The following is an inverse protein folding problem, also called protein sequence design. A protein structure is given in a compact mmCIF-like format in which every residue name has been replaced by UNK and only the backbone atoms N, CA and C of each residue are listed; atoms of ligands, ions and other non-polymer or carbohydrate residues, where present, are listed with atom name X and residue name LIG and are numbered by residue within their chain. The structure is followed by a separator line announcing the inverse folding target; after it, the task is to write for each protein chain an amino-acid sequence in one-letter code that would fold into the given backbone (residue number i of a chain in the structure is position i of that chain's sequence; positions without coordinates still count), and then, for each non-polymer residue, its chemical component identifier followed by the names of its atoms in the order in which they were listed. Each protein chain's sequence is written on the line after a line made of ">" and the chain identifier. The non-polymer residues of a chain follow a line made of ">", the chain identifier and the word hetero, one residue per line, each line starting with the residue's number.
data_IF_080203211507
#
_entry.id   IF_080203211507
#
_cell.length_a   1.000
_cell.length_b   1.000
_cell.length_c   1.000
_cell.angle_alpha   90.00
_cell.angle_beta   90.00
_cell.angle_gamma   90.00
#
_symmetry.space_group_name_H-M   'P 1'
#
loop_
_entity.id
_entity.type
_entity.pdbx_description
1 polymer ?
#
# COMPACT_ATOMS: atom_id res chain seq x y z
N UNK A 1 3.19 1.61 -73.00
CA UNK A 1 2.12 0.56 -73.13
C UNK A 1 1.26 0.44 -72.29
N UNK A 2 -0.28 0.04 -73.11
CA UNK A 2 -1.38 -0.72 -72.31
C UNK A 2 -1.96 -1.59 -71.49
N UNK A 3 -2.48 -1.37 -70.72
CA UNK A 3 -3.49 -2.46 -70.19
C UNK A 3 -3.92 -2.62 -69.18
N UNK A 4 -5.17 -2.00 -68.65
CA UNK A 4 -6.46 -2.60 -68.69
C UNK A 4 -6.60 -3.73 -67.53
N UNK A 5 -7.40 -2.60 -66.31
CA UNK A 5 -9.41 -2.61 -66.26
C UNK A 5 -9.86 -3.68 -65.84
N UNK A 6 -11.25 -4.05 -64.88
CA UNK A 6 -12.16 -4.24 -64.46
C UNK A 6 -12.29 -5.34 -63.43
N UNK A 7 -13.02 -5.10 -62.08
CA UNK A 7 -13.94 -6.18 -61.93
C UNK A 7 -14.17 -7.39 -61.48
N UNK A 8 -14.91 -7.75 -60.59
CA UNK A 8 -15.88 -8.17 -59.92
C UNK A 8 -15.66 -9.43 -58.98
N UNK A 9 -15.72 -9.14 -57.50
CA UNK A 9 -17.29 -9.38 -56.92
C UNK A 9 -17.54 -10.96 -56.35
N UNK A 10 -17.62 -11.00 -55.48
CA UNK A 10 -18.61 -12.28 -54.61
C UNK A 10 -17.36 -12.94 -54.16
N UNK A 11 -17.42 -13.73 -52.47
CA UNK A 11 -18.62 -13.41 -52.00
C UNK A 11 -18.16 -14.52 -50.94
N UNK A 12 -18.72 -15.03 -49.78
CA UNK A 12 -18.12 -15.99 -48.09
C UNK A 12 -17.06 -16.02 -48.12
N UNK A 13 -16.87 -15.98 -46.77
CA UNK A 13 -18.50 -15.77 -45.62
C UNK A 13 -17.30 -14.95 -44.27
N UNK A 14 -18.16 -14.57 -43.46
CA UNK A 14 -18.12 -14.39 -42.40
C UNK A 14 -18.05 -15.89 -41.80
N UNK A 15 -16.61 -15.65 -41.27
CA UNK A 15 -16.29 -16.93 -40.40
C UNK A 15 -16.74 -15.91 -39.00
N UNK A 16 -18.24 -16.71 -38.60
CA UNK A 16 -18.47 -16.09 -37.54
C UNK A 16 -17.39 -16.86 -36.50
N UNK A 17 -16.94 -16.75 -35.66
CA UNK A 17 -15.97 -16.74 -34.69
C UNK A 17 -17.16 -17.14 -33.48
N UNK A 18 -17.63 -18.07 -33.66
CA UNK A 18 -18.41 -18.62 -32.62
C UNK A 18 -17.55 -19.26 -31.54
N UNK A 19 -17.66 -18.79 -30.15
CA UNK A 19 -16.78 -18.79 -29.23
C UNK A 19 -16.32 -19.94 -28.79
N UNK A 20 -15.10 -20.17 -29.39
CA UNK A 20 -14.25 -20.70 -28.74
C UNK A 20 -13.90 -20.87 -27.37
N UNK A 21 -14.13 -20.79 -26.60
CA UNK A 21 -13.65 -21.34 -24.99
C UNK A 21 -14.84 -21.36 -24.14
N UNK A 22 -15.69 -22.41 -23.66
CA UNK A 22 -16.76 -22.70 -22.58
C UNK A 22 -15.84 -23.39 -21.73
N UNK A 23 -14.07 -23.89 -21.55
CA UNK A 23 -13.90 -24.47 -20.59
C UNK A 23 -12.17 -24.36 -20.37
N UNK A 24 -12.09 -23.36 -20.01
CA UNK A 24 -11.30 -22.90 -19.01
C UNK A 24 -10.57 -24.12 -18.28
N UNK A 25 -10.05 -24.99 -17.77
CA UNK A 25 -10.06 -26.27 -16.73
C UNK A 25 -8.70 -26.05 -15.97
N UNK A 26 -7.76 -25.08 -16.74
CA UNK A 26 -6.53 -25.13 -15.70
C UNK A 26 -6.03 -23.72 -16.27
N UNK A 27 -4.79 -23.72 -14.91
CA UNK A 27 -4.35 -22.15 -14.83
C UNK A 27 -3.69 -21.31 -16.29
N UNK A 28 -3.44 -21.92 -17.06
CA UNK A 28 -2.72 -21.72 -18.41
C UNK A 28 -3.95 -21.71 -19.29
N UNK A 29 -4.72 -21.50 -19.25
CA UNK A 29 -6.06 -21.40 -19.78
C UNK A 29 -6.98 -19.63 -19.04
N UNK A 30 -6.61 -19.78 -17.97
CA UNK A 30 -7.52 -18.48 -16.58
C UNK A 30 -6.33 -17.41 -17.52
N UNK A 31 -4.80 -17.64 -17.34
CA UNK A 31 -3.89 -16.75 -17.43
C UNK A 31 -3.85 -16.14 -18.88
N UNK A 32 -4.19 -17.29 -20.19
CA UNK A 32 -4.42 -16.43 -21.69
C UNK A 32 -5.80 -15.51 -21.59
N UNK A 33 -6.96 -16.61 -20.90
CA UNK A 33 -8.06 -15.68 -21.23
C UNK A 33 -8.05 -13.78 -20.25
N UNK A 34 -7.00 -13.92 -19.45
CA UNK A 34 -6.76 -12.52 -18.66
C UNK A 34 -5.67 -11.52 -19.70
N UNK A 35 -4.49 -12.60 -20.27
CA UNK A 35 -3.62 -11.74 -21.05
C UNK A 35 -4.64 -11.25 -22.57
N UNK A 36 -5.05 -12.00 -22.81
CA UNK A 36 -6.83 -11.51 -24.19
C UNK A 36 -7.69 -10.24 -23.43
N UNK A 37 -7.94 -10.41 -22.37
CA UNK A 37 -9.00 -9.40 -21.52
C UNK A 37 -8.17 -7.93 -21.32
N UNK A 38 -6.76 -8.11 -21.11
CA UNK A 38 -5.90 -7.23 -20.74
C UNK A 38 -6.12 -6.17 -22.20
N UNK A 39 -6.21 -6.76 -23.24
CA UNK A 39 -6.26 -5.76 -24.57
C UNK A 39 -7.86 -5.21 -25.26
N UNK A 40 -8.75 -5.67 -24.30
CA UNK A 40 -9.74 -5.39 -25.03
C UNK A 40 -10.56 -4.36 -23.81
N UNK A 41 -11.83 -3.30 -23.99
CA UNK A 41 -12.48 -2.42 -23.70
C UNK A 41 -13.21 -3.25 -22.28
N UNK A 42 -13.35 -2.71 -20.92
CA UNK A 42 -14.01 -3.18 -20.11
C UNK A 42 -15.26 -4.50 -20.35
N UNK A 43 -16.33 -3.70 -21.08
CA UNK A 43 -17.32 -4.81 -21.63
C UNK A 43 -16.94 -5.73 -22.39
N UNK A 44 -16.21 -6.08 -23.26
CA UNK A 44 -15.57 -6.77 -24.08
C UNK A 44 -14.90 -7.67 -22.87
N UNK A 45 -13.80 -7.43 -22.79
CA UNK A 45 -13.13 -7.85 -21.69
C UNK A 45 -13.61 -8.77 -20.60
N UNK A 46 -14.82 -8.55 -20.27
CA UNK A 46 -15.66 -8.72 -18.37
C UNK A 46 -16.37 -9.84 -19.97
N UNK A 47 -17.01 -9.87 -20.84
CA UNK A 47 -18.28 -11.07 -21.59
C UNK A 47 -16.74 -12.12 -21.77
N UNK A 48 -15.43 -11.82 -22.13
CA UNK A 48 -14.72 -12.88 -22.49
C UNK A 48 -14.22 -14.23 -21.15
N UNK A 49 -14.05 -13.40 -19.81
CA UNK A 49 -14.07 -13.67 -18.36
C UNK A 49 -14.95 -14.14 -17.71
N UNK A 50 -16.18 -13.59 -17.84
CA UNK A 50 -17.66 -13.77 -17.03
C UNK A 50 -17.89 -15.35 -17.38
N UNK A 51 -17.96 -16.03 -17.78
CA UNK A 51 -17.96 -17.51 -18.75
C UNK A 51 -16.79 -18.33 -17.61
N UNK A 52 -15.89 -18.15 -17.53
CA UNK A 52 -14.58 -18.93 -16.64
C UNK A 52 -15.48 -19.58 -15.34
N UNK A 53 -14.97 -20.98 -14.54
CA UNK A 53 -15.40 -21.19 -13.43
C UNK A 53 -14.46 -19.98 -12.47
N UNK A 54 -15.24 -20.03 -11.44
CA UNK A 54 -14.52 -19.56 -10.24
C UNK A 54 -13.30 -20.37 -9.57
N UNK A 55 -13.26 -21.32 -9.83
CA UNK A 55 -12.28 -22.41 -9.36
C UNK A 55 -11.51 -23.81 -10.18
N UNK A 56 -10.70 -22.68 -11.49
CA UNK A 56 -10.56 -23.68 -12.66
C UNK A 56 -9.21 -24.20 -12.67
N UNK A 57 -8.82 -23.87 -11.21
CA UNK A 57 -6.92 -24.26 -10.98
C UNK A 57 -6.67 -23.91 -9.64
N UNK A 58 -5.32 -22.96 -9.35
CA UNK A 58 -4.80 -22.62 -8.12
C UNK A 58 -5.49 -21.90 -7.43
N UNK A 59 -5.40 -21.41 -6.46
CA UNK A 59 -5.73 -19.85 -5.22
C UNK A 59 -5.19 -18.66 -6.01
N UNK A 60 -4.18 -19.08 -6.91
CA UNK A 60 -3.88 -17.97 -7.06
C UNK A 60 -4.41 -17.17 -8.86
N UNK A 61 -4.91 -17.79 -9.96
CA UNK A 61 -5.78 -18.11 -10.63
C UNK A 61 -6.63 -17.48 -10.60
N UNK A 62 -7.59 -18.10 -9.31
CA UNK A 62 -8.62 -17.82 -9.04
C UNK A 62 -9.24 -16.54 -8.24
N UNK A 63 -7.95 -15.72 -7.80
CA UNK A 63 -7.81 -14.73 -7.04
C UNK A 63 -7.32 -13.76 -8.30
N UNK A 64 -6.96 -14.03 -9.26
CA UNK A 64 -6.52 -12.84 -10.51
C UNK A 64 -8.06 -12.84 -11.44
N UNK A 65 -8.57 -13.98 -11.83
CA UNK A 65 -9.92 -13.93 -12.30
C UNK A 65 -10.72 -12.67 -11.51
N UNK A 66 -11.03 -13.72 -10.45
CA UNK A 66 -11.84 -12.61 -9.51
C UNK A 66 -11.42 -10.95 -9.49
N UNK A 67 -10.16 -10.39 -9.08
CA UNK A 67 -9.88 -9.63 -9.42
C UNK A 67 -10.12 -8.57 -10.76
N UNK A 68 -10.08 -9.10 -12.10
CA UNK A 68 -10.11 -8.65 -12.91
C UNK A 68 -11.90 -8.58 -13.34
N UNK A 69 -12.16 -9.24 -12.91
CA UNK A 69 -13.67 -9.11 -13.49
C UNK A 69 -14.25 -8.01 -12.53
N UNK A 70 -14.03 -8.26 -11.10
CA UNK A 70 -14.25 -7.03 -10.18
C UNK A 70 -14.16 -5.40 -10.92
N UNK A 71 -12.73 -5.63 -10.80
CA UNK A 71 -12.20 -4.22 -11.75
C UNK A 71 -12.72 -3.85 -12.43
N UNK A 72 -12.75 -4.88 -13.95
CA UNK A 72 -13.73 -4.41 -15.09
C UNK A 72 -14.50 -4.07 -14.72
N UNK A 73 -15.84 -4.27 -13.98
CA UNK A 73 -16.81 -3.85 -14.17
C UNK A 73 -16.71 -2.90 -13.16
N UNK A 74 -15.87 -1.93 -12.12
CA UNK A 74 -15.81 -0.99 -11.87
C UNK A 74 -15.04 0.09 -12.91
N UNK A 75 -14.57 -0.39 -14.04
CA UNK A 75 -13.87 0.51 -15.03
C UNK A 75 -14.74 0.69 -16.20
N UNK A 76 -15.80 -0.16 -16.50
CA UNK A 76 -17.16 -0.12 -16.77
C UNK A 76 -18.04 1.07 -16.14
N UNK A 77 -17.93 0.87 -15.34
CA UNK A 77 -18.90 2.07 -14.82
C UNK A 77 -18.43 3.42 -14.88
N UNK A 78 -16.82 3.42 -14.04
CA UNK A 78 -16.45 4.89 -14.57
C UNK A 78 -16.58 5.06 -16.09
N UNK A 79 -16.74 3.91 -17.42
CA UNK A 79 -16.75 5.15 -18.34
C UNK A 79 -18.23 5.73 -18.84
N UNK A 80 -19.36 4.88 -17.74
CA UNK A 80 -20.67 5.50 -18.58
C UNK A 80 -20.55 6.40 -17.82
N UNK A 81 -20.11 7.65 -17.16
CA UNK A 81 -19.76 8.72 -16.49
C UNK A 81 -20.93 8.63 -15.02
N UNK A 82 -20.37 8.40 -14.40
CA UNK A 82 -20.45 8.92 -12.88
C UNK A 82 -21.30 9.91 -12.39
N UNK A 83 -22.43 10.22 -12.04
CA UNK A 83 -23.37 11.34 -11.92
C UNK A 83 -22.49 12.66 -11.07
N UNK A 84 -22.12 12.15 -10.04
CA UNK A 84 -20.75 13.26 -9.34
C UNK A 84 -20.07 13.06 -9.00
N UNK A 85 -18.92 13.95 -9.09
CA UNK A 85 -17.76 13.38 -8.33
C UNK A 85 -17.52 12.09 -7.47
N UNK A 86 -18.11 12.69 -5.95
CA UNK A 86 -18.26 11.98 -5.03
C UNK A 86 -18.62 10.41 -5.70
N UNK A 87 -19.89 10.02 -6.68
CA UNK A 87 -19.84 8.73 -7.02
C UNK A 87 -18.15 8.55 -8.05
N UNK A 88 -17.33 9.07 -8.65
CA UNK A 88 -16.41 9.10 -9.40
C UNK A 88 -15.42 8.64 -8.41
N UNK A 89 -15.10 9.61 -7.09
CA UNK A 89 -13.93 8.73 -5.91
C UNK A 89 -14.24 7.35 -5.67
N UNK A 90 -15.79 7.29 -5.10
CA UNK A 90 -16.04 5.63 -4.59
C UNK A 90 -15.85 4.57 -5.63
N UNK A 91 -15.89 5.04 -6.57
CA UNK A 91 -15.48 3.71 -7.52
C UNK A 91 -13.93 3.90 -7.57
N UNK A 92 -13.48 4.76 -8.08
CA UNK A 92 -11.58 4.92 -8.01
C UNK A 92 -11.23 4.02 -6.60
N UNK A 93 -12.00 4.41 -5.36
CA UNK A 93 -11.53 4.19 -4.06
C UNK A 93 -11.58 2.41 -4.49
N UNK A 94 -12.97 1.55 -4.62
CA UNK A 94 -13.07 0.30 -4.95
C UNK A 94 -12.53 -0.36 -6.05
N UNK A 95 -11.76 0.21 -6.84
CA UNK A 95 -10.69 -0.24 -7.85
C UNK A 95 -9.83 -0.67 -7.52
N UNK A 96 -9.07 -0.01 -6.71
CA UNK A 96 -7.25 -0.38 -6.33
C UNK A 96 -7.38 -0.79 -5.11
N UNK A 97 -8.24 -1.23 -4.52
CA UNK A 97 -8.79 -1.76 -3.06
C UNK A 97 -10.10 -2.78 -2.53
N UNK A 98 -11.41 -2.85 -3.20
CA UNK A 98 -12.02 -4.12 -3.37
C UNK A 98 -13.46 -3.14 -3.05
N UNK A 99 -14.50 -4.07 -3.26
CA UNK A 99 -16.03 -3.19 -2.97
C UNK A 99 -16.73 -3.08 -2.17
N UNK A 100 -15.51 -3.43 -0.84
CA UNK A 100 -16.63 -2.77 0.33
C UNK A 100 -15.78 -1.50 1.28
N UNK A 101 -14.74 -0.63 0.01
CA UNK A 101 -14.40 0.75 0.28
C UNK A 101 -14.91 1.46 -0.11
N UNK A 102 -16.30 1.43 0.35
CA UNK A 102 -17.22 2.66 0.28
C UNK A 102 -16.79 3.67 0.57
N UNK A 103 -17.30 5.12 0.10
CA UNK A 103 -16.68 6.28 0.26
C UNK A 103 -16.99 6.62 1.67
N UNK A 104 -18.64 6.60 2.05
CA UNK A 104 -19.14 6.22 3.10
C UNK A 104 -18.49 5.54 4.31
N UNK A 105 -18.21 4.44 4.12
CA UNK A 105 -17.31 3.48 4.86
C UNK A 105 -16.03 4.18 5.49
N UNK A 106 -15.32 4.45 4.12
CA UNK A 106 -14.03 4.83 4.85
C UNK A 106 -13.44 5.91 5.18
N UNK A 107 -14.32 7.51 4.85
CA UNK A 107 -14.54 8.42 5.52
C UNK A 107 -14.65 7.91 7.10
N UNK A 108 -15.94 7.63 7.43
CA UNK A 108 -15.94 7.35 8.87
C UNK A 108 -15.12 6.38 9.56
N UNK A 109 -14.26 5.57 8.44
CA UNK A 109 -13.43 4.35 9.63
C UNK A 109 -11.84 5.92 9.48
N UNK A 110 -11.83 5.99 8.72
CA UNK A 110 -10.64 7.17 8.98
C UNK A 110 -10.68 8.23 10.10
N UNK A 111 -12.03 8.96 9.85
CA UNK A 111 -12.31 9.84 11.06
C UNK A 111 -12.06 9.13 12.26
N UNK A 112 -12.85 7.92 13.06
CA UNK A 112 -12.81 7.25 14.09
C UNK A 112 -11.13 7.14 14.29
N UNK A 113 -10.45 6.47 13.19
CA UNK A 113 -8.65 6.10 13.20
C UNK A 113 -8.36 7.77 13.69
N UNK A 114 -8.53 8.83 13.45
CA UNK A 114 -7.91 10.04 13.55
C UNK A 114 -8.22 10.09 14.40
N UNK A 115 -9.15 10.12 15.17
CA UNK A 115 -9.93 10.59 16.56
C UNK A 115 -8.78 9.40 17.52
N UNK A 116 -9.05 8.51 17.39
CA UNK A 116 -8.36 7.55 18.57
C UNK A 116 -6.46 7.33 18.24
N UNK A 117 -5.87 8.05 17.07
CA UNK A 117 -4.42 8.51 17.04
C UNK A 117 -4.13 9.57 18.19
N UNK A 118 -5.09 10.63 17.76
CA UNK A 118 -4.80 11.70 18.35
C UNK A 118 -5.12 11.54 19.96
N UNK A 119 -6.07 10.50 20.38
CA UNK A 119 -6.00 10.37 21.75
C UNK A 119 -5.03 9.73 22.39
N UNK A 120 -4.59 8.44 21.55
CA UNK A 120 -3.36 8.29 22.03
C UNK A 120 -2.53 8.83 21.92
N UNK A 121 -2.25 9.84 21.19
CA UNK A 121 -1.31 10.86 21.00
C UNK A 121 -0.88 11.57 22.27
N UNK A 122 -1.93 12.55 22.91
CA UNK A 122 -2.10 13.31 23.88
C UNK A 122 -1.83 12.09 25.20
N UNK A 123 -2.38 11.36 25.27
CA UNK A 123 -1.87 10.55 26.55
C UNK A 123 -0.59 9.91 26.36
N UNK A 124 -0.15 9.92 25.43
CA UNK A 124 1.49 9.41 25.38
C UNK A 124 2.29 10.59 25.70
N UNK A 125 2.07 11.82 25.17
CA UNK A 125 2.71 13.11 25.76
C UNK A 125 2.08 13.41 26.95
N UNK A 126 1.02 13.22 27.47
CA UNK A 126 1.17 13.55 28.99
C UNK A 126 2.21 12.73 29.96
N UNK A 127 2.32 11.88 29.85
CA UNK A 127 2.82 10.53 30.32
C UNK A 127 4.62 11.06 30.24
N UNK A 128 4.80 11.56 29.51
CA UNK A 128 6.44 12.40 29.17
C UNK A 128 6.17 13.76 29.96
N UNK A 129 5.33 14.23 30.30
CA UNK A 129 5.54 15.54 31.19
C UNK A 129 5.52 16.69 29.77
N UNK A 130 5.65 16.57 28.52
CA UNK A 130 5.81 17.33 27.20
C UNK A 130 4.69 18.34 26.94
N UNK A 131 4.63 19.34 26.97
CA UNK A 131 3.31 20.31 26.51
C UNK A 131 3.26 20.56 25.57
N UNK A 132 2.16 21.48 25.59
CA UNK A 132 1.64 22.12 24.05
C UNK A 132 0.03 21.82 24.00
N UNK A 133 -0.13 23.50 23.36
CA UNK A 133 -1.29 23.19 23.15
C UNK A 133 -2.68 22.40 21.92
N UNK A 134 -1.63 21.88 21.17
CA UNK A 134 -2.07 20.83 20.09
C UNK A 134 -1.14 19.81 19.84
N UNK A 135 -1.69 18.50 19.79
CA UNK A 135 -1.17 17.42 19.34
C UNK A 135 0.09 17.78 18.22
N UNK A 136 -0.49 18.60 17.33
CA UNK A 136 0.49 18.98 16.11
C UNK A 136 2.10 19.63 16.75
N UNK A 137 1.52 20.36 17.85
CA UNK A 137 2.27 21.42 18.54
C UNK A 137 3.67 20.67 19.32
N UNK A 138 2.49 19.60 19.87
CA UNK A 138 3.90 19.17 20.88
C UNK A 138 4.73 18.27 20.12
N UNK A 139 4.24 17.35 18.87
CA UNK A 139 4.91 16.71 17.73
C UNK A 139 6.06 17.45 17.54
N UNK A 140 6.05 18.70 16.54
CA UNK A 140 6.86 19.45 16.21
C UNK A 140 8.03 20.23 16.95
N UNK A 141 7.63 20.16 18.83
CA UNK A 141 8.89 20.62 19.20
C UNK A 141 9.54 19.38 19.60
N UNK A 142 9.27 17.72 19.54
CA UNK A 142 9.94 16.75 19.58
C UNK A 142 10.26 16.64 19.06
N UNK A 143 9.99 17.12 17.98
CA UNK A 143 10.92 16.19 16.37
C UNK A 143 12.13 17.81 16.72
N UNK A 144 11.86 18.84 16.90
CA UNK A 144 13.36 19.39 16.59
C UNK A 144 13.91 19.64 17.95
N UNK A 145 13.76 18.48 19.03
CA UNK A 145 14.76 18.06 20.03
C UNK A 145 16.21 17.76 19.82
N UNK A 146 17.16 17.99 19.90
CA UNK A 146 18.22 17.49 19.26
C UNK A 146 19.52 16.02 20.14
N UNK A 147 18.56 15.75 21.13
CA UNK A 147 18.16 14.26 21.86
C UNK A 147 18.20 13.72 21.34
N UNK A 148 17.05 13.27 20.15
CA UNK A 148 16.81 12.95 18.93
C UNK A 148 16.92 12.81 18.56
N UNK A 149 18.03 13.52 17.68
CA UNK A 149 18.51 13.82 16.40
C UNK A 149 19.58 13.23 15.83
N UNK A 150 20.35 12.23 14.52
CA UNK A 150 21.64 12.03 14.25
C UNK A 150 22.19 13.33 13.71
N UNK A 151 23.26 13.59 13.92
CA UNK A 151 24.33 14.26 13.25
C UNK A 151 24.36 14.07 11.74
N UNK A 152 24.51 15.65 11.37
CA UNK A 152 24.20 15.57 10.10
C UNK A 152 25.70 14.93 8.97
N UNK A 153 26.39 13.63 9.17
CA UNK A 153 27.69 13.29 8.85
C UNK A 153 27.73 12.00 8.31
N UNK A 154 28.59 11.24 8.07
CA UNK A 154 28.68 10.25 7.96
C UNK A 154 28.51 8.89 9.36
N UNK A 155 29.12 9.68 10.32
CA UNK A 155 28.88 8.36 11.65
C UNK A 155 26.92 9.06 12.07
N UNK A 156 26.73 9.72 11.62
CA UNK A 156 25.50 10.09 12.28
C UNK A 156 24.31 9.25 11.33
N UNK A 157 24.61 8.79 10.02
CA UNK A 157 23.68 8.22 8.93
C UNK A 157 24.48 6.44 9.23
N UNK A 158 25.79 6.31 9.72
CA UNK A 158 25.72 4.88 10.11
C UNK A 158 25.14 4.59 11.29
N UNK A 159 25.08 5.44 12.43
CA UNK A 159 24.55 5.33 13.96
C UNK A 159 22.27 5.27 13.42
N UNK A 160 22.29 5.76 12.17
CA UNK A 160 20.99 5.58 12.25
C UNK A 160 20.54 3.98 11.21
N UNK A 161 20.99 3.78 10.56
CA UNK A 161 21.42 2.24 10.11
C UNK A 161 21.56 1.32 11.28
N UNK A 162 22.43 1.44 11.82
CA UNK A 162 22.46 0.76 13.21
C UNK A 162 21.52 0.44 14.02
N UNK A 163 20.69 1.91 14.81
CA UNK A 163 19.49 1.58 15.13
C UNK A 163 18.15 0.93 13.98
N UNK A 164 18.20 1.24 13.02
CA UNK A 164 17.18 0.35 12.11
C UNK A 164 17.70 -1.20 12.22
N UNK A 165 18.92 -1.48 12.24
CA UNK A 165 19.04 -2.87 12.09
C UNK A 165 18.84 -3.65 13.38
N UNK A 166 19.55 -2.76 14.96
CA UNK A 166 18.63 -3.24 16.04
C UNK A 166 17.12 -3.27 15.73
N UNK A 167 16.43 -2.70 15.81
CA UNK A 167 15.16 -2.53 15.53
C UNK A 167 14.63 -3.89 14.56
N UNK A 168 15.69 -4.22 13.34
CA UNK A 168 14.85 -5.40 12.75
C UNK A 168 15.16 -7.07 13.16
N UNK A 169 16.66 -6.48 14.30
CA UNK A 169 16.63 -7.50 14.97
C UNK A 169 16.03 -7.78 16.57
N UNK A 170 15.49 -7.00 16.92
CA UNK A 170 14.01 -7.23 17.98
C UNK A 170 13.08 -7.52 17.55
N UNK A 171 12.75 -7.30 16.10
CA UNK A 171 11.26 -8.16 15.32
C UNK A 171 11.79 -9.54 15.08
N UNK A 172 12.56 -9.98 14.57
CA UNK A 172 13.00 -11.36 14.03
C UNK A 172 12.15 -12.13 14.78
N UNK A 173 12.80 -12.26 16.10
CA UNK A 173 11.92 -13.35 16.92
C UNK A 173 10.50 -13.43 17.56
N UNK A 174 9.86 -12.10 16.93
CA UNK A 174 8.20 -11.75 16.78
C UNK A 174 7.66 -12.34 15.83
N UNK A 175 8.55 -12.65 14.83
CA UNK A 175 7.42 -13.09 13.13
C UNK A 175 6.49 -14.21 13.41
N UNK A 176 7.05 -15.30 13.63
CA UNK A 176 6.41 -16.92 13.68
C UNK A 176 5.38 -16.77 14.57
N UNK A 177 5.14 -15.83 15.53
CA UNK A 177 3.63 -15.41 16.51
C UNK A 177 2.90 -14.83 15.83
N UNK A 178 3.21 -13.71 14.85
CA UNK A 178 2.35 -12.69 14.04
C UNK A 178 2.00 -13.11 12.46
N UNK A 179 3.21 -13.61 11.65
CA UNK A 179 2.91 -13.65 10.24
C UNK A 179 3.58 -15.03 9.86
N UNK A 180 3.60 -15.88 10.73
CA UNK A 180 3.84 -17.32 10.67
C UNK A 180 5.67 -17.51 9.85
N UNK A 181 5.89 -18.58 10.00
CA UNK A 181 7.30 -18.53 9.44
C UNK A 181 7.27 -18.22 7.70
N UNK A 182 8.25 -17.07 7.81
CA UNK A 182 8.75 -16.60 6.63
C UNK A 182 9.75 -17.07 5.69
N UNK A 183 9.82 -17.57 4.08
CA UNK A 183 10.33 -18.17 3.52
C UNK A 183 11.69 -17.61 3.80
N UNK A 184 13.06 -18.18 3.79
CA UNK A 184 14.64 -18.06 4.02
C UNK A 184 14.93 -16.74 3.55
N UNK A 185 14.67 -16.27 2.27
CA UNK A 185 14.96 -15.41 1.12
C UNK A 185 14.01 -13.75 1.63
N UNK A 186 12.98 -14.24 2.23
CA UNK A 186 12.10 -12.88 2.81
C UNK A 186 12.68 -12.70 4.42
N UNK A 187 13.14 -13.31 5.34
CA UNK A 187 14.12 -13.22 6.24
C UNK A 187 15.11 -12.53 6.29
N UNK A 188 15.96 -12.76 5.65
CA UNK A 188 17.63 -12.24 5.64
C UNK A 188 17.46 -11.03 4.31
N UNK A 189 17.02 -9.90 5.65
CA UNK A 189 17.19 -8.57 4.82
C UNK A 189 18.43 -7.41 5.12
N UNK A 190 18.88 -7.23 4.26
CA UNK A 190 20.01 -5.75 4.83
C UNK A 190 19.49 -4.80 4.65
N UNK A 191 20.16 -3.34 5.85
CA UNK A 191 19.39 -1.94 5.48
C UNK A 191 21.05 -1.88 5.27
N UNK A 192 21.26 -0.85 4.34
CA UNK A 192 22.08 0.11 4.20
C UNK A 192 21.91 1.37 3.53
N UNK A 193 23.01 2.43 3.94
CA UNK A 193 22.80 3.70 3.16
C UNK A 193 22.91 3.88 1.80
N UNK A 194 22.27 4.57 1.07
CA UNK A 194 22.73 5.06 -0.23
C UNK A 194 24.18 5.66 -0.46
N UNK A 195 24.83 5.14 -1.68
CA UNK A 195 26.16 5.34 -1.81
C UNK A 195 26.22 6.82 -2.55
N UNK A 196 27.58 7.61 -2.02
CA UNK A 196 27.76 8.78 -2.99
C UNK A 196 27.48 8.83 -3.98
N UNK A 197 27.46 7.97 -5.15
CA UNK A 197 27.42 7.44 -6.34
C UNK A 197 25.70 7.83 -6.49
N UNK A 198 24.78 6.64 -6.02
CA UNK A 198 23.61 6.90 -6.01
C UNK A 198 22.90 8.07 -5.36
N UNK A 199 23.37 8.43 -4.42
CA UNK A 199 22.95 10.51 -4.17
C UNK A 199 23.31 11.34 -5.61
N UNK A 200 24.55 10.90 -5.94
CA UNK A 200 25.44 11.89 -7.11
C UNK A 200 23.73 11.70 -8.81
N UNK A 201 23.45 11.21 -8.40
CA UNK A 201 22.74 10.13 -9.40
C UNK A 201 21.21 10.67 -9.29
N UNK A 202 21.28 11.46 -8.31
CA UNK A 202 19.53 11.72 -7.17
C UNK A 202 18.74 10.45 -7.30
N UNK A 203 19.10 9.64 -7.02
CA UNK A 203 18.16 7.91 -5.81
C UNK A 203 17.94 8.66 -4.96
N UNK A 204 16.71 8.12 -4.42
CA UNK A 204 16.18 8.50 -3.47
C UNK A 204 15.86 6.96 -2.59
N UNK A 205 15.31 6.64 -1.78
CA UNK A 205 15.71 5.37 -0.92
C UNK A 205 14.49 4.60 -1.80
N UNK A 206 15.27 2.86 -1.92
CA UNK A 206 14.28 2.14 -2.38
C UNK A 206 14.64 0.76 -2.01
N UNK A 207 14.17 -0.73 -2.03
CA UNK A 207 14.05 -1.53 -1.79
C UNK A 207 14.80 -2.71 -3.18
N UNK A 208 15.87 -3.41 -2.96
CA UNK A 208 15.71 -4.83 -3.17
C UNK A 208 15.53 -6.33 -2.80
N UNK A 209 14.63 -6.33 -4.09
CA UNK A 209 14.17 -8.06 -3.26
C UNK A 209 14.95 -9.05 -3.44
N UNK A 210 15.32 -10.15 -2.66
CA UNK A 210 15.90 -10.44 -2.72
C UNK A 210 15.62 -12.13 -3.99
N UNK A 211 17.36 -12.34 -4.10
CA UNK A 211 16.85 -13.33 -5.61
C UNK A 211 18.11 -14.45 -5.15
N UNK A 212 18.41 -15.64 -6.20
CA UNK A 212 18.68 -16.86 -5.64
C UNK A 212 20.20 -16.33 -5.20
N UNK A 213 20.30 -16.86 -4.17
CA UNK A 213 21.85 -16.44 -3.06
C UNK A 213 21.75 -15.11 -2.98
N UNK A 214 21.30 -14.07 -2.89
CA UNK A 214 21.15 -12.49 -2.95
C UNK A 214 20.55 -12.47 -1.68
N UNK A 215 20.60 -11.50 -0.88
CA UNK A 215 19.64 -11.18 0.72
C UNK A 215 19.02 -9.93 -0.08
N UNK A 216 17.44 -9.75 0.74
CA UNK A 216 16.83 -8.76 0.04
C UNK A 216 17.43 -6.99 0.69
N UNK A 217 17.40 -5.78 0.84
CA UNK A 217 18.05 -5.09 1.20
C UNK A 217 17.14 -3.81 0.72
N UNK A 218 16.65 -3.21 2.11
CA UNK A 218 16.14 -1.57 2.12
C UNK A 218 17.18 -0.58 2.03
N UNK A 219 17.38 0.27 0.84
CA UNK A 219 18.78 1.11 1.02
C UNK A 219 17.84 2.88 1.27
N UNK A 220 18.28 3.17 2.35
CA UNK A 220 17.73 4.63 3.05
C UNK A 220 18.15 5.43 2.52
N UNK A 221 17.14 6.33 2.02
CA UNK A 221 17.75 7.70 1.79
C UNK A 221 17.73 8.39 3.22
N UNK A 222 18.94 8.55 2.92
CA UNK A 222 19.86 9.36 4.44
C UNK A 222 20.44 10.96 3.95
N UNK A 223 19.95 11.69 2.96
CA UNK A 223 20.14 12.82 2.61
C UNK A 223 19.99 13.76 3.48
N UNK A 224 18.70 13.67 4.11
CA UNK A 224 18.29 15.23 5.20
C UNK A 224 17.67 13.92 6.42
N UNK A 225 18.92 13.14 6.89
CA UNK A 225 19.06 12.53 8.20
C UNK A 225 18.45 13.40 9.46
N UNK A 226 18.97 14.57 9.37
CA UNK A 226 18.54 15.57 10.37
C UNK A 226 17.51 15.88 10.65
N UNK A 227 16.17 14.92 9.81
CA UNK A 227 14.74 15.32 9.63
C UNK A 227 14.35 14.41 10.31
N UNK A 228 14.92 12.95 10.79
CA UNK A 228 14.65 11.76 11.17
C UNK A 228 14.70 11.43 12.46
N UNK A 229 14.23 11.72 13.78
CA UNK A 229 14.31 11.18 14.81
C UNK A 229 14.54 10.27 15.19
N UNK A 230 15.45 9.57 15.75
CA UNK A 230 15.51 7.81 16.40
C UNK A 230 14.58 7.67 16.29
N UNK A 231 13.70 8.06 17.11
CA UNK A 231 12.43 7.58 18.00
C UNK A 231 11.41 7.21 16.40
N UNK A 232 11.15 7.71 15.43
CA UNK A 232 10.46 7.56 14.14
C UNK A 232 10.90 6.11 13.75
N UNK A 233 12.26 5.81 13.45
CA UNK A 233 12.80 4.91 12.76
C UNK A 233 12.26 3.62 13.00
N UNK A 234 11.77 2.91 14.25
CA UNK A 234 11.23 1.45 14.53
C UNK A 234 9.90 1.35 13.51
N UNK A 235 9.11 2.38 13.55
CA UNK A 235 8.53 1.98 13.08
C UNK A 235 8.22 2.14 11.01
N UNK A 236 9.80 3.02 10.25
CA UNK A 236 9.83 3.10 9.07
C UNK A 236 10.31 1.36 8.69
N UNK A 237 10.95 1.08 9.99
CA UNK A 237 11.97 -0.43 9.94
C UNK A 237 10.25 -1.76 10.15
N UNK A 238 9.41 -1.52 10.73
CA UNK A 238 8.13 -2.37 10.57
C UNK A 238 7.50 -2.14 8.88
N UNK A 239 7.67 -0.95 8.69
CA UNK A 239 6.84 -0.79 7.30
C UNK A 239 7.64 -1.13 6.07
N UNK A 240 9.09 -0.59 6.21
CA UNK A 240 9.81 -1.24 5.12
C UNK A 240 10.39 -2.65 4.69
N UNK A 241 10.76 -2.79 6.10
CA UNK A 241 11.71 -4.23 6.36
C UNK A 241 10.68 -5.31 6.59
N UNK A 242 10.43 -6.13 8.15
CA UNK A 242 10.07 -7.30 8.78
C UNK A 242 9.04 -6.59 9.69
N UNK A 243 7.75 -6.75 9.80
CA UNK A 243 6.59 -7.90 8.75
C UNK A 243 6.23 -7.24 7.81
N UNK A 244 6.99 -6.12 7.44
CA UNK A 244 6.02 -5.26 6.52
C UNK A 244 6.60 -5.52 4.74
N UNK A 245 7.04 -4.55 3.92
CA UNK A 245 7.07 -5.16 2.55
C UNK A 245 8.05 -6.08 2.42
N UNK A 246 9.31 -6.16 3.03
CA UNK A 246 9.99 -7.18 2.70
C UNK A 246 10.09 -8.53 3.14
N UNK A 247 8.41 -8.21 3.54
CA UNK A 247 8.00 -10.02 4.33
C UNK A 247 6.77 -10.23 3.05
N UNK A 248 6.33 -9.08 2.22
CA UNK A 248 5.71 -9.59 1.01
C UNK A 248 6.11 -9.26 -0.34
N UNK A 249 6.74 -8.37 -0.27
CA UNK A 249 7.00 -7.96 -2.17
C UNK A 249 7.73 -9.29 -2.26
N UNK A 250 8.66 -10.02 -1.83
CA UNK A 250 9.16 -11.08 -2.90
C UNK A 250 8.19 -12.23 -2.63
N UNK A 251 7.46 -12.86 -1.76
CA UNK A 251 6.67 -13.89 -1.86
C UNK A 251 5.67 -13.46 -2.68
N UNK A 252 5.18 -11.77 -3.02
CA UNK A 252 4.00 -11.57 -4.46
C UNK A 252 5.38 -12.22 -5.68
N UNK A 253 6.70 -11.37 -5.76
CA UNK A 253 7.19 -11.63 -6.92
C UNK A 253 7.14 -13.62 -7.42
N UNK A 254 7.68 -14.09 -6.34
CA UNK A 254 7.54 -15.69 -6.30
C UNK A 254 5.99 -15.92 -6.58
N UNK A 255 4.36 -15.02 -6.78
CA UNK A 255 3.58 -16.20 -6.60
C UNK A 255 2.91 -15.65 -8.24
N UNK A 256 3.92 -14.53 -8.88
CA UNK A 256 3.42 -14.08 -10.08
C UNK A 256 2.06 -13.60 -10.39
N UNK A 257 1.49 -12.62 -9.71
CA UNK A 257 0.08 -12.13 -9.88
C UNK A 257 -0.10 -11.85 -11.26
N UNK A 258 -1.24 -11.85 -12.01
CA UNK A 258 -1.63 -11.18 -13.24
C UNK A 258 -1.36 -9.55 -13.04
N UNK A 259 -1.19 -9.31 -14.16
CA UNK A 259 -0.75 -7.87 -14.32
C UNK A 259 -2.42 -6.39 -14.03
N UNK A 260 -3.55 -7.67 -13.91
CA UNK A 260 -4.76 -7.15 -13.67
C UNK A 260 -4.84 -7.26 -12.38
N UNK A 261 -4.68 -8.29 -11.24
CA UNK A 261 -4.53 -7.98 -10.06
C UNK A 261 -4.21 -7.02 -9.28
N UNK A 262 -2.38 -7.05 -9.81
CA UNK A 262 -1.30 -5.69 -9.86
C UNK A 262 -2.71 -4.32 -9.58
N UNK A 263 -3.36 -4.05 -10.90
CA UNK A 263 -4.17 -3.22 -11.06
C UNK A 263 -5.28 -2.56 -10.01
N UNK A 264 -5.56 -4.06 -9.79
CA UNK A 264 -6.83 -3.68 -8.84
C UNK A 264 -6.76 -4.09 -7.42
N UNK A 265 -5.88 -4.23 -7.40
CA UNK A 265 -5.43 -4.06 -5.80
C UNK A 265 -4.24 -3.80 -5.57
N UNK A 266 -4.05 -2.78 -6.23
CA UNK A 266 -3.02 -1.46 -5.56
C UNK A 266 -2.66 -1.29 -4.62
N UNK A 267 -3.56 -0.92 -3.82
CA UNK A 267 -3.65 -0.41 -2.57
C UNK A 267 -2.96 -1.28 -1.26
N UNK A 268 -3.24 -2.73 -1.71
CA UNK A 268 -2.91 -3.68 -0.94
C UNK A 268 -1.06 -3.54 -0.45
N UNK A 269 -0.23 -3.16 -1.07
CA UNK A 269 1.43 -3.12 -1.24
C UNK A 269 1.45 -2.13 0.20
N UNK A 270 0.62 -0.53 -0.32
CA UNK A 270 0.91 -0.26 1.20
C UNK A 270 -0.05 -0.14 2.21
N UNK A 271 -0.94 -0.97 1.83
CA UNK A 271 -1.83 -0.78 3.23
C UNK A 271 -1.64 -2.31 3.62
N UNK A 272 -0.60 -2.91 3.30
CA UNK A 272 -0.19 -3.68 3.99
C UNK A 272 1.49 -3.64 5.00
N UNK A 273 1.85 -2.53 4.32
CA UNK A 273 2.89 -1.78 5.36
C UNK A 273 2.28 -1.19 6.58
N UNK A 274 1.75 -0.80 6.64
CA UNK A 274 0.58 0.12 7.49
C UNK A 274 -0.33 -0.53 8.27
N UNK A 275 -0.17 -2.31 8.03
CA UNK A 275 -0.50 -2.73 8.94
C UNK A 275 0.43 -3.73 9.24
N UNK A 276 1.27 -3.81 9.51
CA UNK A 276 2.29 -4.51 9.80
C UNK A 276 2.76 -3.58 10.55
N UNK A 277 2.91 -2.05 10.74
CA UNK A 277 3.19 -1.50 11.90
C UNK A 277 2.19 -1.23 12.77
N UNK A 278 0.44 -1.67 12.77
CA UNK A 278 -0.29 -1.70 13.49
C UNK A 278 0.03 -2.93 13.94
N UNK A 279 0.02 -4.13 13.79
CA UNK A 279 0.84 -5.51 13.86
C UNK A 279 2.00 -5.64 15.24
N UNK A 280 2.82 -5.03 14.96
CA UNK A 280 3.67 -4.67 15.78
C UNK A 280 3.56 -3.76 17.07
N UNK A 281 2.54 -2.83 16.87
CA UNK A 281 2.30 -1.85 17.91
C UNK A 281 1.58 -2.85 18.87
N UNK A 282 0.52 -3.68 18.37
CA UNK A 282 -0.40 -4.57 19.21
C UNK A 282 0.52 -5.88 19.53
N UNK A 283 1.74 -5.83 19.56
CA UNK A 283 2.90 -7.00 20.16
C UNK A 283 3.65 -6.39 20.83
N UNK A 284 3.96 -5.13 21.25
CA UNK A 284 4.52 -4.30 21.71
C UNK A 284 5.56 -3.75 21.32
N UNK A 285 6.04 -3.87 19.72
CA UNK A 285 7.33 -3.63 19.74
C UNK A 285 7.79 -1.84 19.95
N UNK A 286 6.42 -0.82 19.99
CA UNK A 286 6.77 0.37 20.67
C UNK A 286 6.18 0.69 22.19
N UNK A 287 6.83 -0.48 22.98
CA UNK A 287 6.38 -0.02 24.57
C UNK A 287 7.22 0.99 24.68
N UNK A 288 8.19 1.64 24.15
CA UNK A 288 9.15 2.93 24.60
C UNK A 288 8.30 4.17 24.01
N UNK A 289 7.69 5.56 24.74
CA UNK A 289 6.22 6.43 24.80
C UNK A 289 7.25 6.69 23.90
N UNK A 290 8.16 7.57 23.48
CA UNK A 290 8.96 7.73 22.62
C UNK A 290 8.52 7.27 21.03
N UNK A 291 9.30 5.78 20.91
CA UNK A 291 8.94 5.02 19.87
C UNK A 291 7.40 5.11 19.58
N UNK A 292 6.66 5.51 20.62
CA UNK A 292 5.08 5.09 20.38
C UNK A 292 4.51 6.39 19.34
N UNK A 293 5.00 7.44 20.12
CA UNK A 293 4.90 8.68 19.02
C UNK A 293 5.36 8.64 17.87
N UNK A 294 6.54 8.01 17.43
CA UNK A 294 6.85 8.01 16.14
C UNK A 294 6.07 7.14 15.57
N UNK A 295 5.45 5.70 15.97
CA UNK A 295 4.66 4.87 15.01
C UNK A 295 3.25 5.94 15.18
N UNK A 296 3.03 6.28 16.32
CA UNK A 296 1.54 7.39 15.83
C UNK A 296 1.53 8.56 14.93
N UNK A 297 2.66 8.82 14.91
CA UNK A 297 3.05 9.92 13.85
C UNK A 297 2.76 9.43 12.21
N UNK A 298 3.54 7.91 12.29
CA UNK A 298 2.98 7.92 10.49
C UNK A 298 2.13 7.19 10.22
N UNK A 299 1.02 6.65 12.03
CA UNK A 299 0.25 6.12 11.42
C UNK A 299 -0.90 7.60 11.00
N UNK A 300 -0.80 8.67 11.83
CA UNK A 300 -1.25 9.98 11.97
C UNK A 300 -1.12 10.46 10.44
N UNK A 301 0.23 10.38 9.39
CA UNK A 301 0.24 11.06 8.74
C UNK A 301 -0.59 9.78 7.68
N UNK A 302 -0.76 8.59 7.45
CA UNK A 302 -1.50 7.70 6.29
C UNK A 302 -2.67 8.46 6.60
N UNK A 303 -3.45 8.16 7.90
CA UNK A 303 -4.60 8.62 7.99
C UNK A 303 -5.05 10.30 7.79
N UNK A 304 -4.21 11.23 7.73
CA UNK A 304 -4.60 12.75 7.29
C UNK A 304 -4.34 12.52 5.71
N UNK A 305 -3.20 11.92 5.08
CA UNK A 305 -3.42 11.70 3.74
C UNK A 305 -4.81 11.20 2.59
N UNK A 306 -5.19 10.35 3.82
CA UNK A 306 -6.26 9.50 3.45
C UNK A 306 -7.46 10.59 3.38
N UNK A 307 -7.38 11.63 4.60
CA UNK A 307 -8.54 12.47 4.95
C UNK A 307 -8.80 13.49 3.74
N UNK A 308 -7.52 14.42 3.81
CA UNK A 308 -6.88 14.79 2.68
C UNK A 308 -7.89 14.87 1.27
N UNK A 309 -7.08 13.55 0.54
CA UNK A 309 -7.77 13.20 -0.99
C UNK A 309 -9.27 13.00 -0.74
N UNK A 310 -10.17 12.82 0.08
CA UNK A 310 -11.28 13.14 0.46
C UNK A 310 -11.44 14.26 0.26
N UNK A 311 -10.93 15.34 1.44
CA UNK A 311 -11.20 16.66 1.22
C UNK A 311 -11.09 17.37 0.20
N UNK A 312 -10.18 17.24 -0.56
CA UNK A 312 -9.97 17.69 -1.46
C UNK A 312 -10.97 17.62 -3.11
N UNK A 313 -11.21 16.33 -3.11
CA UNK A 313 -11.74 15.50 -4.59
C UNK A 313 -13.57 15.60 -4.08
N UNK A 314 -13.73 15.57 -2.80
CA UNK A 314 -15.22 15.18 -2.40
C UNK A 314 -16.06 16.10 -1.79
N UNK A 315 -15.28 17.20 -0.83
CA UNK A 315 -15.90 17.97 0.26
C UNK A 315 -15.35 19.43 -0.46
N UNK A 316 -14.47 20.06 -1.24
CA UNK A 316 -14.42 20.94 -2.00
C UNK A 316 -13.51 21.39 -1.01
N UNK A 317 -12.86 20.85 -0.45
CA UNK A 317 -11.56 21.80 0.44
C UNK A 317 -10.35 22.59 -0.45
N UNK A 318 -9.90 23.58 -0.42
CA UNK A 318 -8.35 23.81 -0.88
C UNK A 318 -7.40 23.62 -0.43
N UNK A 319 -6.56 23.36 -0.79
CA UNK A 319 -4.87 22.92 -0.42
C UNK A 319 -4.86 23.46 1.03
N UNK A 320 -4.46 24.64 1.21
CA UNK A 320 -4.47 25.32 2.42
C UNK A 320 -5.43 24.80 3.53
N UNK A 321 -6.52 24.65 3.47
CA UNK A 321 -7.39 23.52 4.74
C UNK A 321 -6.67 22.91 4.77
N UNK A 322 -6.65 21.78 3.28
CA UNK A 322 -6.31 20.39 3.84
C UNK A 322 -4.72 20.27 4.50
N UNK A 323 -4.14 21.26 4.20
CA UNK A 323 -2.45 21.69 5.16
C UNK A 323 -2.39 22.25 6.52
N UNK A 324 -3.81 23.27 6.74
CA UNK A 324 -3.79 23.65 8.40
C UNK A 324 -4.18 21.92 9.13
N UNK A 325 -5.47 21.29 8.43
CA UNK A 325 -5.36 20.20 9.35
C UNK A 325 -4.55 19.58 9.32
N UNK A 326 -3.60 19.20 8.33
CA UNK A 326 -2.20 17.75 8.73
C UNK A 326 -1.41 18.83 9.57
N UNK A 327 -1.27 19.88 9.56
CA UNK A 327 -0.16 20.57 10.50
C UNK A 327 -0.85 20.62 12.19
N UNK A 328 -2.48 20.92 12.34
CA UNK A 328 -2.88 20.13 13.41
C UNK A 328 -2.90 19.41 13.93
N UNK A 329 -2.86 18.62 13.26
CA UNK A 329 -3.17 16.90 13.86
C UNK A 329 -1.41 16.39 14.32
N UNK A 330 -0.67 16.84 13.15
CA UNK A 330 0.51 16.51 13.58
C UNK A 330 1.95 16.88 13.62
N UNK A 331 1.65 18.37 13.55
CA UNK A 331 2.89 19.34 13.32
C UNK A 331 4.02 19.30 11.79
N UNK A 332 5.37 20.12 11.88
CA UNK A 332 5.34 20.01 10.09
C UNK A 332 5.65 18.22 10.33
N UNK A 333 6.20 17.71 8.74
CA UNK A 333 6.21 16.44 8.22
C UNK A 333 7.88 16.01 8.11
N UNK A 334 7.71 14.89 8.66
CA UNK A 334 8.89 14.15 9.37
C UNK A 334 9.77 13.10 8.36
N UNK A 335 9.40 13.41 7.01
CA UNK A 335 9.86 12.76 5.62
C UNK A 335 10.03 13.97 4.53
N UNK A 336 10.76 13.42 3.64
CA UNK A 336 11.31 13.91 2.56
C UNK A 336 10.74 14.58 1.79
N UNK A 337 9.87 14.68 1.98
CA UNK A 337 9.23 15.94 1.13
C UNK A 337 7.88 16.91 2.52
N UNK A 338 7.68 18.17 1.68
CA UNK A 338 6.88 19.64 2.65
C UNK A 338 5.33 18.43 2.10
N UNK A 339 4.46 18.95 2.95
CA UNK A 339 3.33 18.76 3.30
C UNK A 339 2.34 19.23 1.88
N UNK A 340 2.84 20.93 1.54
CA UNK A 340 2.48 21.25 0.21
C UNK A 340 2.94 20.18 -0.85
N UNK A 341 3.80 19.25 -0.74
CA UNK A 341 4.49 18.94 -2.04
C UNK A 341 3.45 17.59 -2.30
N UNK A 342 3.39 17.05 -1.04
CA UNK A 342 2.60 15.77 -0.96
C UNK A 342 0.80 16.28 -1.48
N UNK A 343 0.40 17.14 -0.47
CA UNK A 343 -0.53 17.51 -0.53
C UNK A 343 -0.83 18.45 -2.52
N UNK A 344 -0.33 18.81 -2.86
CA UNK A 344 0.03 18.82 -4.23
C UNK A 344 0.22 17.74 -5.36
N UNK A 345 0.43 16.39 -4.70
CA UNK A 345 0.29 15.20 -5.66
C UNK A 345 -0.66 13.92 -5.23
N UNK A 346 -1.30 14.74 -4.37
CA UNK A 346 -2.39 13.53 -3.43
C UNK A 346 -3.64 14.95 -4.70
N UNK A 347 -3.95 15.88 -5.00
CA UNK A 347 -4.54 16.41 -5.77
C UNK A 347 -4.36 16.15 -6.99
N UNK A 348 -3.84 15.31 -7.83
CA UNK A 348 -3.59 14.88 -8.77
C UNK A 348 -3.80 13.39 -8.89
N UNK A 349 -3.64 12.57 -7.74
CA UNK A 349 -4.05 10.90 -7.71
C UNK A 349 -5.49 10.79 -6.90
N UNK A 350 -6.78 11.05 -7.25
CA UNK A 350 -7.59 10.97 -6.37
C UNK A 350 -8.24 9.53 -6.27
N UNK A 351 -8.75 9.11 -5.17
CA UNK A 351 -8.98 8.08 -4.27
C UNK A 351 -7.36 6.97 -3.73
N UNK A 352 -6.31 7.58 -4.37
CA UNK A 352 -5.05 6.52 -3.86
C UNK A 352 -4.96 6.45 -2.54
N UNK A 353 -5.46 7.77 -1.70
CA UNK A 353 -4.49 7.85 -0.58
C UNK A 353 -5.75 7.34 0.36
N UNK A 354 -6.93 7.73 0.10
CA UNK A 354 -8.20 7.35 0.72
C UNK A 354 -7.97 5.65 0.78
N UNK A 355 -7.60 4.89 -0.52
CA UNK A 355 -7.28 3.33 -0.47
C UNK A 355 -6.51 2.94 0.47
N UNK A 356 -5.13 3.73 0.11
CA UNK A 356 -3.96 3.16 1.26
C UNK A 356 -4.22 3.22 2.78
N UNK A 357 -4.85 4.41 2.93
CA UNK A 357 -4.90 4.44 4.38
C UNK A 357 -6.20 3.77 5.30
N UNK A 358 -7.08 3.78 4.36
CA UNK A 358 -8.03 2.95 4.91
C UNK A 358 -7.79 1.19 4.87
N UNK A 359 -7.35 0.11 4.20
CA UNK A 359 -7.12 -0.58 3.79
C UNK A 359 -5.83 -1.53 5.09
N UNK A 360 -5.53 -0.60 5.98
CA UNK A 360 -4.55 -1.49 7.16
C UNK A 360 -6.25 -1.24 8.33
N UNK A 361 -6.60 -0.55 8.31
CA UNK A 361 -7.68 -0.52 9.14
C UNK A 361 -8.84 -1.75 9.10
N UNK A 362 -9.46 -1.79 7.39
CA UNK A 362 -10.00 -3.29 6.70
C UNK A 362 -9.11 -4.38 7.34
N UNK A 363 -7.90 -4.60 7.19
CA UNK A 363 -7.15 -5.96 7.73
C UNK A 363 -7.22 -6.36 8.46
N UNK A 364 -7.06 -5.31 9.70
CA UNK A 364 -7.20 -5.54 11.24
C UNK A 364 -8.48 -5.61 11.46
N UNK A 365 -10.06 -5.37 10.88
CA UNK A 365 -11.04 -6.04 11.31
C UNK A 365 -11.37 -7.21 10.31
N UNK A 366 -10.60 -7.40 9.30
CA UNK A 366 -10.73 -8.71 8.84
C UNK A 366 -10.28 -9.90 9.68
N UNK A 367 -8.78 -9.75 9.87
CA UNK A 367 -8.37 -11.14 10.49
C UNK A 367 -9.08 -11.76 11.54
N UNK A 368 -8.49 -12.74 12.11
CA UNK A 368 -9.01 -13.48 13.63
C UNK A 368 -8.81 -12.51 14.75
N UNK A 369 -9.97 -13.07 15.83
CA UNK A 369 -9.93 -12.46 16.83
C UNK A 369 -8.63 -13.04 17.25
N UNK A 370 -8.31 -14.50 17.81
CA UNK A 370 -7.49 -15.33 18.05
C UNK A 370 -5.97 -14.64 17.68
N UNK A 371 -5.43 -14.45 18.48
CA UNK A 371 -3.83 -14.27 17.99
C UNK A 371 -3.43 -15.58 17.89
N UNK A 372 -3.63 -16.92 18.17
CA UNK A 372 -3.64 -18.34 17.66
C UNK A 372 -3.60 -18.32 16.40
N UNK A 373 -4.33 -18.09 15.50
CA UNK A 373 -4.67 -17.70 13.82
C UNK A 373 -3.88 -16.93 13.49
N UNK A 374 -3.20 -16.12 13.66
CA UNK A 374 -2.70 -14.94 13.36
C UNK A 374 -1.64 -15.06 12.06
N UNK A 375 -1.00 -16.65 12.71
CA UNK A 375 0.64 -16.63 11.70
C UNK A 375 -0.31 -17.45 10.68
N UNK A 376 -1.13 -18.00 10.94
CA UNK A 376 -2.02 -19.24 9.45
C UNK A 376 -2.59 -18.39 8.74
N UNK A 377 -3.66 -16.81 9.24
CA UNK A 377 -4.01 -16.24 8.27
C UNK A 377 -2.75 -15.11 7.54
N UNK A 378 -1.84 -14.54 8.26
CA UNK A 378 -0.98 -13.75 7.36
C UNK A 378 -0.10 -14.54 6.53
N UNK A 379 0.35 -15.49 7.11
CA UNK A 379 0.89 -16.59 6.17
C UNK A 379 0.45 -16.66 4.69
N UNK A 380 -1.40 -17.10 4.82
CA UNK A 380 -1.69 -17.58 3.85
C UNK A 380 -2.25 -16.14 2.77
N UNK A 381 -2.58 -15.04 3.61
CA UNK A 381 -2.62 -13.77 2.80
C UNK A 381 -1.49 -13.36 2.47
N UNK A 382 0.09 -13.65 2.53
CA UNK A 382 1.37 -12.94 1.49
C UNK A 382 1.31 -14.39 0.97
N UNK A 383 1.26 -15.13 0.72
CA UNK A 383 1.91 -16.52 -0.14
C UNK A 383 1.28 -16.15 -1.42
N UNK A 384 0.15 -15.38 -1.79
CA UNK A 384 -0.38 -15.42 -3.32
C UNK A 384 -0.13 -14.10 -3.77
N UNK A 385 0.24 -13.34 -2.90
CA UNK A 385 0.94 -11.97 -3.35
C UNK A 385 -0.77 -11.12 -3.00
N UNK A 386 -0.81 -10.18 -3.62
CA UNK A 386 -1.56 -8.57 -3.33
C UNK A 386 -2.96 -9.37 -3.36
N UNK A 387 -4.06 -8.67 -2.79
CA UNK A 387 -5.70 -8.94 -2.84
C UNK A 387 -5.89 -8.03 -2.82
N UNK A 388 -7.63 -7.61 -3.05
CA UNK A 388 -8.63 -7.21 -3.17
C UNK A 388 -9.51 -7.39 -1.66
N UNK A 389 -10.21 -6.70 -0.68
CA UNK A 389 -10.44 -7.18 0.46
C UNK A 389 -11.27 -7.55 0.60
N UNK A 390 -12.43 -8.02 0.17
CA UNK A 390 -12.62 -8.82 -0.19
C UNK A 390 -12.53 -10.38 -0.59
N UNK A 391 -11.14 -10.57 -1.03
CA UNK A 391 -10.04 -11.87 -1.31
C UNK A 391 -9.37 -12.19 -0.15
N UNK A 392 -9.53 -11.28 1.23
CA UNK A 392 -8.90 -11.42 2.46
C UNK A 392 -9.57 -12.03 3.50
N UNK A 393 -10.53 -12.44 3.35
CA UNK A 393 -11.44 -13.48 4.76
C UNK A 393 -10.73 -14.74 4.56
#
# INVERSE_FOLDING_TARGET
>A
MTFSRRHLLAGAGVLALAPLRAKATNDADVRHALDEAAALPPDRALALLQPLPARSGSVGSDLDLQAARAGLRIDLALEHAPSTESQRFDLQVQRITGNDAELTRVERDLHAAHRALLARATAAFDRLALPGTTVGARFERLWRDPRYLFPDDADGRAAAVDAMRATLAAIQPRLPRLVGALPPECSQVEIRALTAEEIAAGKGGYRILPGAGTPGAYVVDLKEIRRRPSFSLPSVVAHELLPGHMAQLPQEANADPHPLRLRYAAAFTEGWGSYAEMLMAEDGLFADPHALLGHLHWMLFRICRGLADIALHVRGARLDQALAAMRAAMGEPVYFAPFAADLARIAKEPAVRAAEAWLPLRLRALRPRDRRDWPRYHAALLQTGRRRTEQCR
#
